data_IF_724534920291
#
_entry.id   IF_724534920291
#
_cell.length_a   1.000
_cell.length_b   1.000
_cell.length_c   1.000
_cell.angle_alpha   90.00
_cell.angle_beta   90.00
_cell.angle_gamma   90.00
#
_symmetry.space_group_name_H-M   'P 1'
#
loop_
_entity.id
_entity.type
_entity.pdbx_description
1 polymer ?
#
# COMPACT_ATOMS: atom_id res chain seq x y z
N UNK A 1 34.35 39.26 -18.81
CA UNK A 1 33.54 38.18 -17.75
C UNK A 1 32.43 37.47 -18.73
N UNK A 2 32.65 37.30 -19.78
CA UNK A 2 31.82 36.05 -20.11
C UNK A 2 31.81 34.80 -19.82
N UNK A 3 32.88 34.23 -19.80
CA UNK A 3 33.90 33.00 -19.24
C UNK A 3 33.58 32.44 -17.83
N UNK A 4 33.38 33.46 -17.44
CA UNK A 4 32.84 32.86 -15.95
C UNK A 4 31.08 32.80 -15.56
N UNK A 5 30.65 33.57 -16.27
CA UNK A 5 29.28 33.33 -16.29
C UNK A 5 28.65 31.78 -17.11
N UNK A 6 29.19 31.77 -18.17
CA UNK A 6 28.90 30.15 -18.49
C UNK A 6 29.37 29.15 -18.09
N UNK A 7 30.43 28.96 -17.27
CA UNK A 7 31.26 27.55 -15.89
C UNK A 7 30.15 28.07 -14.72
N UNK A 8 29.27 28.98 -14.66
CA UNK A 8 28.19 29.13 -13.78
C UNK A 8 26.92 28.32 -14.26
N UNK A 9 26.63 28.80 -15.33
CA UNK A 9 25.49 27.90 -15.86
C UNK A 9 25.37 26.43 -16.09
N UNK A 10 26.83 25.78 -16.69
CA UNK A 10 27.09 24.57 -16.43
C UNK A 10 27.49 23.69 -15.50
N UNK A 11 27.90 24.23 -14.03
CA UNK A 11 27.31 23.58 -12.93
C UNK A 11 26.22 23.67 -12.06
N UNK A 12 25.20 24.47 -12.70
CA UNK A 12 23.70 24.75 -11.95
C UNK A 12 23.14 23.59 -13.08
N UNK A 13 23.66 23.24 -14.29
CA UNK A 13 22.67 22.27 -15.15
C UNK A 13 22.76 20.76 -14.72
N UNK A 14 24.05 20.03 -13.76
CA UNK A 14 24.23 19.36 -13.13
C UNK A 14 23.77 18.85 -11.54
N UNK A 15 22.82 19.60 -11.38
CA UNK A 15 22.85 19.85 -9.83
C UNK A 15 21.08 19.04 -9.95
N UNK A 16 20.49 18.56 -10.76
CA UNK A 16 19.05 17.97 -10.36
C UNK A 16 18.99 17.05 -11.66
N UNK A 17 19.84 15.72 -11.94
CA UNK A 17 19.30 14.48 -12.23
C UNK A 17 18.62 13.71 -11.00
N UNK A 18 17.54 14.20 -10.51
CA UNK A 18 16.89 13.24 -9.62
C UNK A 18 16.18 12.14 -10.65
N UNK A 19 16.56 10.68 -10.29
CA UNK A 19 16.51 10.02 -10.83
C UNK A 19 15.03 9.35 -10.51
N UNK A 20 14.57 8.50 -11.17
CA UNK A 20 13.37 7.84 -11.01
C UNK A 20 13.44 7.12 -9.71
N UNK A 21 12.82 7.20 -8.50
CA UNK A 21 12.54 5.76 -7.82
C UNK A 21 11.37 5.19 -8.01
N UNK A 22 12.02 3.76 -7.82
CA UNK A 22 11.04 3.28 -7.66
C UNK A 22 10.10 2.68 -6.56
N UNK A 23 8.83 2.35 -6.03
CA UNK A 23 8.25 2.21 -5.42
C UNK A 23 7.89 0.82 -4.54
N UNK A 24 8.22 0.73 -3.35
CA UNK A 24 8.28 -0.77 -2.50
C UNK A 24 7.19 -1.53 -3.10
N UNK A 25 5.84 -0.66 -2.94
CA UNK A 25 4.75 -1.15 -3.53
C UNK A 25 3.55 0.04 -2.66
N UNK A 26 2.92 -0.04 -4.18
CA UNK A 26 2.14 1.51 -4.67
C UNK A 26 1.21 1.58 -3.27
N UNK A 27 0.50 0.46 -2.54
CA UNK A 27 -0.19 0.68 -2.17
C UNK A 27 -0.03 0.68 -0.54
N UNK A 28 0.95 0.98 -0.24
CA UNK A 28 1.75 0.98 1.13
C UNK A 28 2.35 2.58 1.37
N UNK A 29 1.46 3.57 1.48
CA UNK A 29 2.32 4.45 2.20
C UNK A 29 3.27 4.69 2.43
N UNK A 30 3.28 3.68 3.36
CA UNK A 30 4.91 3.81 4.58
C UNK A 30 4.95 2.40 4.68
N UNK A 31 5.55 2.04 5.57
CA UNK A 31 6.03 0.47 6.21
C UNK A 31 4.28 -0.36 6.29
N UNK A 32 3.03 0.29 6.91
CA UNK A 32 1.57 -0.45 6.96
C UNK A 32 0.96 -0.26 5.68
N UNK A 33 0.49 -1.44 5.48
CA UNK A 33 -0.32 -1.73 4.19
C UNK A 33 -1.50 -2.33 4.53
N UNK A 34 -2.56 -1.21 4.02
CA UNK A 34 -3.98 -2.10 3.65
C UNK A 34 -4.32 -2.20 2.62
N UNK A 35 -4.58 -3.64 2.39
CA UNK A 35 -5.54 -3.56 1.08
C UNK A 35 -6.69 -4.60 0.96
N UNK A 36 -7.88 -3.80 0.34
CA UNK A 36 -8.12 -3.10 -0.13
C UNK A 36 -7.16 -1.70 0.05
N UNK A 37 -7.02 -0.44 -0.55
CA UNK A 37 -6.13 0.66 -0.60
C UNK A 37 -7.03 1.88 0.24
N UNK A 38 -6.99 2.98 0.74
CA UNK A 38 -7.83 3.92 0.26
C UNK A 38 -8.23 4.17 -0.68
N UNK A 39 -9.76 5.04 -0.50
CA UNK A 39 -10.45 5.73 -1.23
C UNK A 39 -11.00 4.19 -2.44
N UNK A 40 -11.03 3.03 -1.71
CA UNK A 40 -12.04 1.70 -2.27
C UNK A 40 -13.04 1.83 -2.19
N UNK A 41 -13.97 1.50 -3.33
CA UNK A 41 -16.05 1.57 -3.29
C UNK A 41 -16.13 0.60 -3.15
N UNK A 42 -17.00 -0.06 -2.24
CA UNK A 42 -17.60 -1.42 -2.64
C UNK A 42 -18.98 -1.47 -3.27
N UNK A 43 -19.82 -2.12 -3.69
CA UNK A 43 -21.24 -2.73 -3.60
C UNK A 43 -21.52 -3.34 -2.29
N UNK A 44 -22.77 -3.03 -1.66
CA UNK A 44 -23.75 -4.01 -0.35
C UNK A 44 -23.41 -5.22 -0.81
N UNK A 45 -22.66 -6.17 0.24
CA UNK A 45 -22.70 -7.66 -0.08
C UNK A 45 -21.59 -8.18 -0.83
N UNK A 46 -20.97 -7.56 -1.41
CA UNK A 46 -19.99 -7.43 -2.37
C UNK A 46 -19.08 -8.24 -1.82
N UNK A 47 -18.22 -9.54 -1.62
CA UNK A 47 -17.46 -9.80 -1.52
C UNK A 47 -15.83 -9.48 -1.89
N UNK A 48 -15.39 -9.16 -0.90
CA UNK A 48 -13.54 -8.83 -1.18
C UNK A 48 -12.52 -9.42 0.15
N UNK A 49 -11.72 -9.51 -0.10
CA UNK A 49 -10.57 -9.70 0.69
C UNK A 49 -9.85 -8.65 1.04
N UNK A 50 -9.60 -8.49 3.04
CA UNK A 50 -8.67 -7.47 2.74
C UNK A 50 -7.07 -8.46 3.61
N UNK A 51 -6.23 -8.06 3.22
CA UNK A 51 -4.46 -7.98 2.99
C UNK A 51 -4.29 -6.61 4.42
N UNK A 52 -3.58 -6.99 5.26
CA UNK A 52 -2.94 -5.81 6.32
C UNK A 52 -1.54 -6.66 5.93
N UNK A 53 -0.36 -5.52 6.22
CA UNK A 53 1.03 -6.32 6.32
C UNK A 53 2.29 -5.03 6.57
N UNK A 54 2.77 -5.40 7.38
CA UNK A 54 4.06 -4.26 8.11
C UNK A 54 5.12 -5.27 7.92
N UNK A 55 5.92 -4.12 7.21
CA UNK A 55 7.17 -4.52 6.46
C UNK A 55 8.18 -3.59 7.60
N UNK A 56 9.01 -4.41 6.97
CA UNK A 56 10.57 -4.06 8.21
C UNK A 56 11.71 -3.78 6.69
N UNK A 57 11.92 -3.52 6.22
CA UNK A 57 13.11 -3.03 5.38
C UNK A 57 14.07 -3.02 6.03
N UNK A 58 15.62 -3.95 5.16
CA UNK A 58 16.39 -5.05 6.07
C UNK A 58 18.03 -4.03 5.75
N UNK A 59 18.08 -3.22 4.68
CA UNK A 59 18.63 -2.22 4.06
C UNK A 59 18.08 -1.42 3.05
N UNK A 60 18.93 -0.43 2.33
CA UNK A 60 18.05 0.61 1.47
C UNK A 60 18.09 1.92 2.04
N UNK A 61 17.01 3.07 1.42
CA UNK A 61 17.03 4.11 2.29
C UNK A 61 15.71 3.86 3.18
N UNK A 62 15.06 2.81 2.85
CA UNK A 62 13.84 2.53 4.37
C UNK A 62 13.88 1.76 5.19
N UNK A 63 15.58 1.39 5.44
CA UNK A 63 15.84 0.70 6.61
C UNK A 63 15.04 0.75 7.75
N UNK A 64 14.51 -0.10 8.49
CA UNK A 64 14.12 0.34 9.95
C UNK A 64 13.87 -1.07 10.56
N UNK A 65 14.05 -0.37 11.68
CA UNK A 65 13.80 -1.72 13.04
C UNK A 65 14.64 -2.97 12.53
N UNK A 66 15.70 -3.01 12.36
CA UNK A 66 16.58 -3.96 11.90
C UNK A 66 16.31 -5.13 11.43
N UNK A 67 14.87 -4.69 10.62
CA UNK A 67 14.81 -5.91 9.48
C UNK A 67 13.21 -6.56 10.48
N UNK A 68 13.16 -6.47 11.43
CA UNK A 68 12.31 -7.25 12.13
C UNK A 68 10.62 -6.14 12.33
N UNK A 69 9.90 -7.39 11.17
CA UNK A 69 8.46 -6.30 11.25
C UNK A 69 7.87 -6.47 13.16
N UNK A 70 6.92 -6.03 13.08
CA UNK A 70 5.63 -5.90 14.10
C UNK A 70 4.90 -7.08 14.12
N UNK A 71 4.96 -7.87 14.91
CA UNK A 71 3.92 -8.96 14.98
C UNK A 71 2.34 -8.80 15.76
N UNK A 72 3.07 -8.15 16.33
CA UNK A 72 1.50 -7.68 17.36
C UNK A 72 0.49 -6.22 16.76
N UNK A 73 0.59 -6.07 15.88
CA UNK A 73 -0.35 -4.89 14.80
C UNK A 73 -1.37 -5.24 15.01
N UNK A 74 -2.49 -4.19 15.10
CA UNK A 74 -3.65 -4.29 15.27
C UNK A 74 -4.97 -3.62 14.33
N UNK A 75 -5.64 -4.29 13.55
CA UNK A 75 -6.85 -3.76 12.84
C UNK A 75 -7.84 -3.19 13.77
N UNK A 76 -8.49 -2.34 13.15
CA UNK A 76 -9.51 -2.29 13.45
C UNK A 76 -10.70 -1.17 12.49
N UNK A 77 -11.64 -1.52 12.34
CA UNK A 77 -12.80 -0.67 11.35
C UNK A 77 -13.96 0.25 12.16
N UNK A 78 -14.67 1.60 11.60
CA UNK A 78 -15.35 2.38 12.75
C UNK A 78 -16.40 2.76 11.33
N UNK A 79 -17.26 2.94 11.10
CA UNK A 79 -17.95 2.67 10.70
C UNK A 79 -18.51 4.22 11.03
N UNK A 80 -18.52 5.76 9.67
CA UNK A 80 -18.27 6.89 10.05
C UNK A 80 -19.61 7.35 11.35
N UNK A 81 -19.87 8.42 12.16
CA UNK A 81 -20.62 7.88 13.60
C UNK A 81 -20.83 7.11 13.92
N UNK A 82 -20.44 5.73 13.76
CA UNK A 82 -20.57 4.65 14.61
C UNK A 82 -18.91 4.37 16.03
N UNK A 83 -18.94 3.36 15.88
CA UNK A 83 -18.49 2.76 17.13
C UNK A 83 -17.22 2.05 16.77
N UNK A 84 -15.74 2.18 17.13
CA UNK A 84 -14.76 1.73 16.72
C UNK A 84 -14.51 0.14 17.13
N UNK A 85 -14.41 -1.09 15.77
CA UNK A 85 -14.17 -2.24 16.29
C UNK A 85 -13.16 -2.63 16.03
N UNK A 86 -12.76 -4.56 16.40
CA UNK A 86 -12.03 -4.95 15.66
C UNK A 86 -12.00 -5.67 14.72
N UNK A 87 -11.02 -5.63 13.59
CA UNK A 87 -11.70 -6.44 11.95
C UNK A 87 -12.10 -7.96 12.55
N UNK A 88 -12.22 -8.53 13.06
CA UNK A 88 -12.42 -9.74 13.28
C UNK A 88 -13.87 -10.15 13.93
N UNK A 89 -14.25 -8.82 15.05
CA UNK A 89 -15.12 -8.81 15.60
C UNK A 89 -16.41 -7.86 14.74
N UNK A 90 -15.92 -7.17 14.02
CA UNK A 90 -16.89 -6.62 13.29
C UNK A 90 -17.82 -7.37 12.04
N UNK A 91 -16.56 -8.40 11.40
CA UNK A 91 -16.70 -9.60 10.49
C UNK A 91 -17.42 -10.70 11.41
N UNK A 92 -17.47 -11.13 12.35
CA UNK A 92 -17.63 -11.99 13.31
C UNK A 92 -17.03 -13.28 12.87
N UNK A 93 -15.77 -13.06 12.46
CA UNK A 93 -14.69 -14.15 11.96
C UNK A 93 -14.14 -14.66 12.90
N UNK A 94 -13.05 -15.37 12.77
CA UNK A 94 -11.79 -16.00 13.58
C UNK A 94 -10.83 -14.78 12.89
N UNK A 95 -9.86 -14.58 14.07
CA UNK A 95 -8.66 -13.87 13.76
C UNK A 95 -7.81 -14.52 13.11
N UNK A 96 -7.13 -14.51 11.55
CA UNK A 96 -6.71 -14.82 11.06
C UNK A 96 -5.08 -15.39 11.52
N UNK A 97 -4.11 -16.28 11.14
CA UNK A 97 -3.05 -16.91 11.76
C UNK A 97 -2.24 -15.44 11.00
N UNK A 98 -0.85 -15.61 11.73
CA UNK A 98 -0.19 -14.77 11.17
C UNK A 98 0.56 -15.21 9.93
N UNK A 99 1.13 -14.20 9.31
CA UNK A 99 2.06 -14.64 7.98
C UNK A 99 3.23 -13.96 7.61
N UNK A 100 4.26 -14.64 7.27
CA UNK A 100 5.25 -14.43 7.60
C UNK A 100 6.13 -14.47 6.15
N UNK A 101 6.87 -13.52 5.12
CA UNK A 101 7.57 -13.56 3.99
C UNK A 101 8.18 -12.41 3.93
N UNK A 102 9.22 -12.43 2.98
CA UNK A 102 9.92 -11.48 2.46
C UNK A 102 10.14 -11.01 1.04
N UNK A 103 10.38 -10.07 0.77
CA UNK A 103 10.70 -9.87 -1.04
C UNK A 103 11.55 -8.66 -1.38
N UNK A 104 12.04 -8.60 -2.56
CA UNK A 104 13.31 -7.37 -2.38
C UNK A 104 12.80 -6.64 -3.59
N UNK A 105 13.20 -5.23 -3.79
CA UNK A 105 13.38 -4.39 -4.86
C UNK A 105 14.48 -4.12 -4.99
N UNK A 106 14.35 -2.80 -6.22
CA UNK A 106 15.73 -2.07 -6.43
C UNK A 106 14.74 -0.77 -6.23
N UNK A 107 15.52 0.52 -4.85
CA UNK A 107 15.46 1.74 -5.11
C UNK A 107 15.33 2.77 -6.59
N UNK A 108 15.82 2.08 -7.12
CA UNK A 108 16.14 3.23 -8.47
C UNK A 108 17.10 2.12 -9.61
N UNK A 109 17.51 2.77 -10.60
CA UNK A 109 18.01 2.56 -11.56
C UNK A 109 19.51 2.10 -11.12
N UNK A 110 19.86 2.95 -10.47
CA UNK A 110 21.49 3.11 -10.02
C UNK A 110 21.29 1.63 -8.97
N UNK A 111 20.89 1.49 -8.30
CA UNK A 111 20.34 0.36 -6.99
C UNK A 111 20.61 -0.87 -8.31
N UNK A 112 19.49 -1.31 -9.32
CA UNK A 112 19.15 -1.85 -10.09
C UNK A 112 21.33 -2.20 -10.82
N UNK A 113 21.41 -0.90 -11.44
CA UNK A 113 22.76 -1.59 -12.42
C UNK A 113 23.66 -1.91 -11.30
N UNK A 114 23.91 -1.42 -10.02
CA UNK A 114 24.79 -2.02 -9.00
C UNK A 114 24.51 -3.27 -8.36
N UNK A 115 23.10 -3.87 -8.72
CA UNK A 115 22.88 -5.16 -8.26
C UNK A 115 22.60 -5.10 -6.95
N UNK A 116 22.43 -4.13 -5.87
CA UNK A 116 21.96 -3.85 -4.59
C UNK A 116 20.25 -3.76 -4.24
N UNK A 117 19.54 -5.09 -4.18
CA UNK A 117 18.30 -4.68 -4.23
C UNK A 117 18.30 -4.55 -2.70
N UNK A 118 17.22 -3.55 -2.17
CA UNK A 118 16.39 -3.58 -0.86
C UNK A 118 15.32 -5.14 -0.49
N UNK A 119 15.76 -5.08 1.19
CA UNK A 119 15.47 -6.51 1.45
C UNK A 119 14.47 -6.02 1.98
N UNK A 120 13.26 -6.91 2.08
CA UNK A 120 12.08 -6.35 3.03
C UNK A 120 11.57 -7.57 4.12
N UNK A 121 11.46 -7.08 5.08
CA UNK A 121 10.79 -8.52 5.68
C UNK A 121 9.39 -8.17 5.53
N UNK A 122 8.21 -9.31 6.03
CA UNK A 122 6.64 -8.70 6.10
C UNK A 122 6.48 -9.84 7.14
N UNK A 123 5.47 -8.83 8.11
CA UNK A 123 4.24 -9.64 8.94
C UNK A 123 3.33 -9.06 8.47
N UNK A 124 2.09 -10.33 8.27
CA UNK A 124 0.54 -9.99 7.47
C UNK A 124 -0.71 -10.26 8.08
N UNK A 125 -1.51 -10.62 7.88
CA UNK A 125 -2.95 -11.01 8.33
C UNK A 125 -3.51 -11.04 7.03
N UNK A 126 -4.47 -11.68 6.39
CA UNK A 126 -5.29 -12.15 5.12
C UNK A 126 -6.63 -12.47 5.93
N UNK A 127 -7.49 -12.13 5.94
CA UNK A 127 -9.16 -11.49 6.13
C UNK A 127 -9.96 -12.04 4.95
N UNK A 128 -10.25 -13.30 4.74
CA UNK A 128 -10.67 -13.66 3.34
C UNK A 128 -12.45 -13.81 3.80
N UNK A 129 -12.83 -13.28 2.55
CA UNK A 129 -14.48 -13.07 1.57
C UNK A 129 -15.38 -12.30 2.99
N UNK A 130 -14.82 -11.27 3.19
CA UNK A 130 -15.93 -9.98 3.82
C UNK A 130 -16.52 -9.70 2.88
N UNK A 131 -17.42 -8.86 3.33
CA UNK A 131 -19.04 -8.60 2.96
C UNK A 131 -19.31 -7.40 4.17
N UNK A 132 -19.43 -5.99 3.86
CA UNK A 132 -20.15 -4.75 4.14
C UNK A 132 -21.48 -4.88 3.49
N UNK A 133 -23.05 -4.88 4.29
CA UNK A 133 -24.19 -4.75 3.71
C UNK A 133 -24.73 -3.79 3.75
N UNK A 134 -24.01 -2.80 5.16
CA UNK A 134 -24.80 -1.42 5.10
C UNK A 134 -24.05 -0.43 4.41
N UNK A 135 -24.74 0.22 3.82
CA UNK A 135 -24.29 1.45 3.03
C UNK A 135 -23.39 2.52 3.93
N UNK A 136 -22.43 3.22 3.04
CA UNK A 136 -22.27 4.29 4.35
C UNK A 136 -20.27 4.27 3.79
N UNK A 137 -20.05 4.88 4.83
CA UNK A 137 -18.06 5.34 4.94
C UNK A 137 -17.63 4.47 6.23
N UNK A 138 -16.64 3.95 5.87
CA UNK A 138 -16.17 3.00 6.95
C UNK A 138 -14.34 3.27 6.63
N UNK A 139 -13.88 3.85 8.16
CA UNK A 139 -12.21 4.00 8.23
C UNK A 139 -11.77 2.23 8.33
N UNK A 140 -10.81 2.35 8.22
CA UNK A 140 -9.92 0.49 8.53
C UNK A 140 -8.61 1.44 9.17
N UNK A 141 -8.17 1.12 9.92
CA UNK A 141 -7.24 1.11 10.65
C UNK A 141 -6.08 0.79 10.97
N UNK A 142 -4.94 0.33 10.68
CA UNK A 142 -3.77 -0.69 11.14
C UNK A 142 -2.81 0.42 11.72
N UNK A 143 -2.57 -0.18 13.06
CA UNK A 143 -1.67 0.41 13.76
C UNK A 143 -0.64 -0.60 14.49
N UNK A 144 0.70 -0.09 14.15
CA UNK A 144 2.10 -0.83 14.12
C UNK A 144 3.24 -0.30 14.91
N UNK A 145 4.24 -0.67 15.20
CA UNK A 145 5.03 -0.18 15.80
C UNK A 145 5.40 0.95 17.10
N UNK A 146 3.90 0.42 17.91
CA UNK A 146 3.75 1.64 19.19
C UNK A 146 3.09 2.64 18.56
N UNK A 147 2.83 3.26 17.37
CA UNK A 147 2.55 4.43 17.55
C UNK A 147 2.29 4.95 15.70
N UNK A 148 3.00 4.19 14.85
CA UNK A 148 2.54 4.20 13.32
C UNK A 148 1.25 3.38 13.13
N UNK A 149 0.50 4.51 12.20
CA UNK A 149 -1.00 4.12 12.10
C UNK A 149 -1.13 4.18 10.47
N UNK A 150 -1.59 3.22 9.33
CA UNK A 150 -2.35 3.41 8.58
C UNK A 150 -3.79 3.41 8.19
N UNK A 151 -4.43 4.43 7.56
CA UNK A 151 -5.92 4.65 7.46
C UNK A 151 -5.84 4.39 6.32
N UNK A 152 -7.25 3.95 5.78
CA UNK A 152 -7.66 3.64 4.72
C UNK A 152 -9.68 3.98 4.85
N UNK A 153 -9.69 4.80 3.79
CA UNK A 153 -10.86 5.35 3.75
C UNK A 153 -11.66 4.59 2.81
N UNK A 154 -12.68 3.30 3.10
CA UNK A 154 -13.77 2.66 2.17
C UNK A 154 -15.35 3.40 1.83
N UNK A 155 -15.68 3.33 0.78
CA UNK A 155 -16.99 3.61 0.92
C UNK A 155 -17.76 2.12 0.43
N UNK A 156 -19.05 2.02 0.65
CA UNK A 156 -19.97 1.14 0.69
C UNK A 156 -21.07 1.67 -0.02
N UNK A 157 -21.25 2.44 -1.60
CA UNK A 157 -21.98 2.51 -2.19
C UNK A 157 -23.38 2.23 -2.34
N UNK A 158 -24.92 2.77 -1.80
CA UNK A 158 -26.27 2.63 -1.97
C UNK A 158 -26.25 2.18 -3.12
N UNK A 159 -27.17 1.11 -3.02
CA UNK A 159 -27.96 0.30 -4.64
C UNK A 159 -28.93 1.63 -4.92
N UNK A 160 -28.49 1.78 -6.25
CA UNK A 160 -29.60 2.79 -7.05
C UNK A 160 -30.52 2.02 -7.14
N UNK A 161 -31.88 2.67 -6.44
CA UNK A 161 -33.11 1.85 -6.90
C UNK A 161 -34.08 1.96 -7.68
N UNK A 162 -33.24 3.10 -8.74
CA UNK A 162 -33.78 3.03 -10.01
C UNK A 162 -32.65 3.24 -11.08
N UNK A 163 -32.56 2.46 -11.93
CA UNK A 163 -31.85 2.25 -13.05
C UNK A 163 -31.76 3.20 -13.70
N UNK A 164 -31.00 4.33 -13.65
CA UNK A 164 -30.27 5.73 -15.03
C UNK A 164 -29.61 5.18 -15.73
N UNK A 165 -29.41 4.16 -17.15
CA UNK A 165 -28.60 4.58 -17.85
C UNK A 165 -27.15 5.54 -17.72
N UNK A 166 -26.19 5.33 -17.62
CA UNK A 166 -25.44 6.27 -17.54
C UNK A 166 -24.09 5.82 -18.63
N UNK A 167 -24.10 6.10 -19.62
CA UNK A 167 -22.45 6.16 -20.60
C UNK A 167 -21.48 5.66 -19.46
N UNK A 168 -21.19 4.78 -19.03
CA UNK A 168 -19.86 4.40 -18.41
C UNK A 168 -18.71 4.63 -19.67
N UNK A 169 -17.58 5.52 -19.42
CA UNK A 169 -16.28 5.54 -20.60
C UNK A 169 -15.49 4.98 -18.99
N UNK A 170 -14.94 3.45 -19.43
CA UNK A 170 -14.28 2.47 -18.63
C UNK A 170 -12.75 3.37 -19.32
N UNK A 171 -12.09 3.68 -18.58
CA UNK A 171 -10.52 3.85 -18.85
C UNK A 171 -10.00 2.09 -17.79
N UNK A 172 -9.44 1.19 -18.07
CA UNK A 172 -8.76 0.52 -17.66
C UNK A 172 -7.61 0.62 -18.07
N UNK A 173 -6.44 1.36 -16.82
CA UNK A 173 -5.25 1.42 -17.02
C UNK A 173 -4.80 0.01 -16.27
N UNK A 174 -4.13 -1.03 -16.25
CA UNK A 174 -3.60 -2.24 -16.04
C UNK A 174 -2.36 -1.22 -14.76
N UNK A 175 -2.68 -1.42 -13.24
CA UNK A 175 -1.71 -1.49 -12.67
C UNK A 175 -0.14 -2.14 -12.86
N UNK A 176 0.41 -2.03 -13.26
CA UNK A 176 1.70 -2.01 -14.03
C UNK A 176 2.31 -1.05 -13.18
N UNK A 177 2.76 -1.40 -11.50
CA UNK A 177 3.63 -0.74 -11.67
C UNK A 177 4.90 -1.12 -12.13
N UNK A 178 5.88 -0.25 -12.70
CA UNK A 178 6.53 -0.62 -14.02
C UNK A 178 7.63 -1.49 -12.86
N UNK A 179 7.41 -2.84 -13.47
CA UNK A 179 8.58 -3.80 -14.46
C UNK A 179 8.53 -5.55 -14.55
N UNK A 180 7.72 -5.36 -15.11
CA UNK A 180 8.30 -7.05 -16.17
C UNK A 180 9.02 -7.59 -16.69
N UNK A 181 9.74 -8.01 -15.61
CA UNK A 181 10.91 -9.00 -16.32
C UNK A 181 10.85 -10.17 -15.68
N UNK A 182 10.81 -11.45 -15.93
CA UNK A 182 10.58 -12.95 -15.67
C UNK A 182 12.10 -13.05 -15.00
N UNK A 183 11.30 -13.98 -13.88
CA UNK A 183 11.92 -15.04 -12.98
C UNK A 183 12.47 -15.82 -13.32
N UNK A 184 13.74 -16.33 -13.67
CA UNK A 184 14.53 -17.42 -13.60
C UNK A 184 14.25 -18.36 -12.29
N UNK A 185 12.63 -19.55 -12.91
CA UNK A 185 13.24 -20.22 -11.46
C UNK A 185 13.96 -21.13 -11.66
N UNK A 186 15.15 -21.09 -10.80
CA UNK A 186 16.41 -22.44 -10.60
C UNK A 186 16.08 -23.66 -9.88
#
# INVERSE_FOLDING_TARGET
>A
MGKVASLAVLAASLALVAGQTYQRLGACPSLGCVLPPDQSDFLPGQYFDLRVEVHAPVNGSEAYNNGKPDENFSVTITKQGGKTTGIAEFFRIKEPKLEKWDFSWYEDLFAEDAGTPSVVNVAAKAYRRLAIYEPGTYVVELRYYGGKTTRAEWVVRPLATKKKAKNVILFIGMGLSGTDYLGSIS
#
